data_IF_465347481904
#
_entry.id   IF_465347481904
#
_cell.length_a   1.000
_cell.length_b   1.000
_cell.length_c   1.000
_cell.angle_alpha   90.00
_cell.angle_beta   90.00
_cell.angle_gamma   90.00
#
_symmetry.space_group_name_H-M   'P 1'
#
loop_
_entity.id
_entity.type
_entity.pdbx_description
1 polymer ?
#
# COMPACT_ATOMS: atom_id res chain seq x y z
N UNK A 1 13.82 39.30 -5.77
CA UNK A 1 13.12 38.14 -6.97
C UNK A 1 14.50 37.64 -7.16
N UNK A 2 14.16 36.06 -6.66
CA UNK A 2 14.97 35.42 -6.34
C UNK A 2 15.67 34.89 -8.19
N UNK A 3 16.65 35.41 -8.70
CA UNK A 3 16.78 34.80 -10.11
C UNK A 3 16.29 33.76 -10.20
N UNK A 4 15.70 32.98 -11.45
CA UNK A 4 15.89 32.09 -12.33
C UNK A 4 17.46 31.33 -12.42
N UNK A 5 17.32 30.22 -11.48
CA UNK A 5 18.88 28.93 -11.65
C UNK A 5 18.52 27.97 -12.84
N UNK A 6 19.41 28.13 -13.89
CA UNK A 6 18.66 27.31 -15.11
C UNK A 6 19.87 26.09 -14.80
N UNK A 7 19.12 24.94 -15.01
CA UNK A 7 19.76 23.76 -15.03
C UNK A 7 19.28 23.17 -16.55
N UNK A 8 20.88 22.53 -16.48
CA UNK A 8 20.40 21.71 -18.13
C UNK A 8 20.56 20.77 -17.51
N UNK A 9 20.04 19.17 -17.90
CA UNK A 9 20.60 18.10 -18.17
C UNK A 9 20.66 17.18 -19.26
N UNK A 10 21.05 16.41 -19.63
CA UNK A 10 20.86 15.11 -20.77
C UNK A 10 19.89 14.32 -20.41
N UNK A 11 18.81 14.23 -20.96
CA UNK A 11 18.06 12.74 -20.56
C UNK A 11 18.83 11.80 -21.45
N UNK A 12 18.76 10.17 -21.23
CA UNK A 12 19.00 8.87 -22.34
C UNK A 12 18.43 8.08 -21.81
N UNK A 13 18.24 7.02 -22.84
CA UNK A 13 17.52 6.07 -22.65
C UNK A 13 16.15 6.17 -22.05
N UNK A 14 15.79 5.26 -21.18
CA UNK A 14 14.34 4.98 -20.67
C UNK A 14 14.07 5.97 -20.36
N UNK A 15 14.69 6.75 -19.65
CA UNK A 15 14.35 8.31 -18.96
C UNK A 15 13.76 9.18 -19.68
N UNK A 16 14.50 9.46 -20.86
CA UNK A 16 13.91 10.29 -21.79
C UNK A 16 12.21 10.02 -22.39
N UNK A 17 12.07 8.21 -22.43
CA UNK A 17 10.73 7.74 -23.07
C UNK A 17 10.06 8.09 -21.96
N UNK A 18 9.92 7.81 -21.04
CA UNK A 18 9.08 8.15 -19.73
C UNK A 18 8.57 9.36 -18.91
N UNK A 19 10.19 10.68 -19.38
CA UNK A 19 9.70 12.15 -19.80
C UNK A 19 8.77 12.58 -20.59
N UNK A 20 8.46 11.78 -21.97
CA UNK A 20 7.80 12.39 -22.76
C UNK A 20 6.47 11.95 -22.71
N UNK A 21 6.49 11.09 -21.90
CA UNK A 21 5.48 10.33 -21.75
C UNK A 21 4.56 10.79 -20.74
N UNK A 22 5.18 11.23 -19.28
CA UNK A 22 4.74 12.36 -18.51
C UNK A 22 4.26 13.29 -18.64
N UNK A 23 5.44 14.23 -19.41
CA UNK A 23 4.76 15.81 -20.21
C UNK A 23 3.64 15.65 -21.40
N UNK A 24 3.44 14.62 -21.97
CA UNK A 24 2.59 14.47 -22.83
C UNK A 24 1.08 14.04 -22.27
N UNK A 25 1.25 13.37 -21.76
CA UNK A 25 -0.05 13.04 -20.58
C UNK A 25 -0.51 14.37 -19.97
N UNK A 26 0.15 15.03 -19.59
CA UNK A 26 -0.27 16.59 -18.80
C UNK A 26 0.12 17.56 -19.78
N UNK A 27 -0.35 17.26 -20.68
CA UNK A 27 -0.27 18.51 -21.58
C UNK A 27 0.46 19.50 -21.23
N UNK A 28 1.96 19.24 -21.02
CA UNK A 28 3.01 20.26 -20.15
C UNK A 28 4.34 20.72 -21.07
N UNK A 29 4.61 21.84 -20.71
CA UNK A 29 5.90 22.44 -21.48
C UNK A 29 7.27 21.75 -20.80
N UNK A 30 8.12 21.16 -21.57
CA UNK A 30 9.64 20.39 -21.12
C UNK A 30 9.64 21.16 -19.66
N UNK A 31 9.64 22.48 -19.45
CA UNK A 31 10.28 23.62 -18.02
C UNK A 31 9.26 22.90 -17.30
N UNK A 32 8.25 23.33 -17.31
CA UNK A 32 6.75 22.47 -16.28
C UNK A 32 7.21 21.04 -15.91
N UNK A 33 7.17 20.25 -17.37
CA UNK A 33 7.52 19.11 -16.69
C UNK A 33 8.48 18.68 -16.01
N UNK A 34 9.92 18.64 -16.18
CA UNK A 34 10.93 18.78 -15.70
C UNK A 34 11.15 19.67 -13.86
N UNK A 35 10.35 20.78 -13.87
CA UNK A 35 9.89 21.18 -12.52
C UNK A 35 9.09 20.24 -11.71
N UNK A 36 7.85 19.95 -12.19
CA UNK A 36 7.26 19.02 -11.45
C UNK A 36 7.94 18.16 -10.80
N UNK A 37 8.28 17.02 -11.93
CA UNK A 37 9.18 15.92 -11.19
C UNK A 37 10.33 15.70 -10.36
N UNK A 38 11.19 17.38 -10.82
CA UNK A 38 12.35 17.86 -9.81
C UNK A 38 11.83 18.13 -8.24
N UNK A 39 10.70 18.78 -8.56
CA UNK A 39 9.98 19.25 -6.88
C UNK A 39 9.77 17.89 -6.49
N UNK A 40 8.93 17.02 -7.07
CA UNK A 40 8.68 15.47 -6.60
C UNK A 40 9.98 14.76 -6.43
N UNK A 41 11.15 14.72 -6.55
CA UNK A 41 12.19 13.96 -6.54
C UNK A 41 12.96 14.38 -5.04
N UNK A 42 12.85 15.46 -4.96
CA UNK A 42 13.74 16.31 -4.06
C UNK A 42 12.84 16.56 -2.93
N UNK A 43 10.88 16.61 -2.89
CA UNK A 43 10.06 16.06 -1.82
C UNK A 43 10.62 14.82 -1.30
N UNK A 44 10.50 13.88 -2.03
CA UNK A 44 11.21 12.16 -1.82
C UNK A 44 12.54 12.52 -1.09
N UNK A 45 13.56 12.54 -1.54
CA UNK A 45 14.87 12.66 -1.20
C UNK A 45 15.30 13.44 0.15
N UNK A 46 14.27 14.73 0.29
CA UNK A 46 14.77 15.52 1.36
C UNK A 46 13.96 14.97 2.58
N UNK A 47 12.93 14.69 2.36
CA UNK A 47 11.69 13.91 3.76
C UNK A 47 12.10 12.19 3.52
N UNK A 48 12.97 12.24 3.12
CA UNK A 48 13.86 10.62 3.20
C UNK A 48 14.35 10.48 4.40
N UNK A 49 15.03 12.33 4.77
CA UNK A 49 15.98 12.41 6.12
C UNK A 49 15.29 12.96 6.75
N UNK A 50 14.29 13.43 6.93
CA UNK A 50 13.85 14.11 8.16
C UNK A 50 11.99 13.32 8.13
N UNK A 51 11.56 12.39 7.50
CA UNK A 51 10.27 11.65 8.43
C UNK A 51 11.00 10.71 9.26
N UNK A 52 10.56 11.02 10.43
CA UNK A 52 10.20 9.99 11.55
C UNK A 52 8.85 8.80 11.66
N UNK A 53 8.63 8.98 10.04
CA UNK A 53 7.58 7.44 9.71
C UNK A 53 8.21 6.86 9.38
N UNK A 54 7.70 5.70 10.11
CA UNK A 54 8.47 4.11 10.46
C UNK A 54 8.78 3.73 8.60
N UNK A 55 10.15 3.28 8.37
CA UNK A 55 9.94 2.69 7.20
C UNK A 55 9.80 1.20 7.00
N UNK A 56 9.52 0.88 5.31
CA UNK A 56 8.34 0.24 5.35
C UNK A 56 8.80 -1.17 6.68
N UNK A 57 10.12 -1.74 6.47
CA UNK A 57 10.26 -2.65 7.57
C UNK A 57 9.89 -2.52 8.89
N UNK A 58 9.75 -0.96 9.18
CA UNK A 58 9.68 -0.83 10.79
C UNK A 58 7.75 -1.21 10.27
N UNK A 59 7.11 -0.59 9.63
CA UNK A 59 5.34 -0.93 9.31
C UNK A 59 5.70 -2.59 9.33
N UNK A 60 6.17 -3.41 8.26
CA UNK A 60 6.06 -4.27 8.08
C UNK A 60 5.92 -5.46 9.39
N UNK A 61 7.21 -5.19 10.20
CA UNK A 61 7.83 -5.51 11.28
C UNK A 61 6.60 -5.56 12.43
N UNK A 62 5.86 -4.02 12.79
CA UNK A 62 4.65 -3.47 13.40
C UNK A 62 3.31 -4.91 12.97
N UNK A 63 3.54 -4.49 11.72
CA UNK A 63 2.02 -5.49 11.43
C UNK A 63 2.45 -6.76 11.77
N UNK A 64 3.43 -7.49 11.85
CA UNK A 64 3.71 -8.90 12.08
C UNK A 64 3.29 -8.59 13.48
N UNK A 65 3.91 -8.25 14.14
CA UNK A 65 3.89 -8.02 15.82
C UNK A 65 2.24 -7.61 15.98
N UNK A 66 1.41 -7.39 15.68
CA UNK A 66 0.33 -6.99 15.32
C UNK A 66 -0.44 -8.27 15.31
N UNK A 67 -0.37 -8.62 14.14
CA UNK A 67 -0.71 -9.88 13.70
C UNK A 67 -0.92 -11.47 14.16
N UNK A 68 0.33 -11.18 15.10
CA UNK A 68 0.74 -12.51 15.70
C UNK A 68 0.23 -12.18 17.08
N UNK A 69 -0.29 -11.40 17.85
CA UNK A 69 -0.68 -10.84 19.49
C UNK A 69 -2.23 -11.04 19.19
N UNK A 70 -2.88 -10.74 17.78
CA UNK A 70 -4.58 -11.20 17.51
C UNK A 70 -4.67 -12.55 17.48
N UNK A 71 -3.68 -13.28 16.63
CA UNK A 71 -3.33 -14.56 16.66
C UNK A 71 -3.70 -15.59 18.13
N UNK A 72 -2.15 -15.04 19.04
CA UNK A 72 -2.70 -15.74 20.22
C UNK A 72 -3.51 -15.39 20.84
N UNK A 73 -4.31 -14.24 20.76
CA UNK A 73 -5.52 -13.87 21.85
C UNK A 73 -6.60 -14.90 21.01
N UNK A 74 -6.83 -14.78 19.68
CA UNK A 74 -8.01 -15.66 18.70
C UNK A 74 -7.54 -17.45 19.38
N UNK A 75 -6.47 -17.64 19.36
CA UNK A 75 -6.45 -19.25 19.91
C UNK A 75 -6.60 -19.18 21.45
N UNK A 76 -6.21 -18.43 22.09
CA UNK A 76 -6.83 -18.34 23.93
C UNK A 76 -8.49 -18.82 23.83
N UNK A 77 -9.03 -17.67 22.62
CA UNK A 77 -10.23 -17.61 23.31
C UNK A 77 -10.64 -18.74 22.50
N UNK A 78 -10.42 -19.51 21.20
CA UNK A 78 -10.81 -20.80 20.77
C UNK A 78 -10.58 -21.95 21.70
N UNK A 79 -9.24 -22.23 22.60
CA UNK A 79 -9.32 -22.67 23.52
C UNK A 79 -10.05 -22.94 24.50
N UNK A 80 -10.26 -21.72 25.10
CA UNK A 80 -11.34 -21.26 26.81
C UNK A 80 -13.01 -21.72 25.70
N UNK A 81 -13.31 -21.68 24.62
CA UNK A 81 -14.68 -21.50 24.29
C UNK A 81 -14.92 -22.71 23.34
N UNK A 82 -13.92 -23.86 23.16
CA UNK A 82 -14.52 -25.15 22.02
C UNK A 82 -14.87 -26.19 22.41
N UNK A 83 -15.93 -26.17 21.89
CA UNK A 83 -17.04 -27.15 21.93
C UNK A 83 -17.21 -28.11 20.93
N UNK A 84 -16.59 -29.16 21.38
CA UNK A 84 -16.64 -30.58 20.09
C UNK A 84 -17.75 -30.87 19.72
N UNK A 85 -18.60 -31.48 20.73
CA UNK A 85 -19.88 -31.69 20.40
C UNK A 85 -20.48 -30.85 19.22
N UNK A 86 -20.44 -29.59 19.66
CA UNK A 86 -21.01 -28.30 19.11
C UNK A 86 -20.37 -28.42 17.42
N UNK A 87 -19.14 -28.95 17.59
CA UNK A 87 -18.36 -28.70 16.02
C UNK A 87 -18.71 -29.88 15.48
N UNK A 88 -18.92 -31.18 15.77
CA UNK A 88 -19.26 -31.70 14.65
C UNK A 88 -20.63 -32.15 14.41
N UNK A 89 -21.56 -31.50 15.14
CA UNK A 89 -23.54 -31.35 15.06
C UNK A 89 -23.60 -30.46 13.54
N UNK A 90 -22.38 -28.82 13.51
CA UNK A 90 -22.98 -28.36 13.10
C UNK A 90 -21.33 -28.04 11.64
N UNK A 91 -21.29 -29.06 11.62
CA UNK A 91 -19.46 -29.61 10.42
C UNK A 91 -20.14 -28.77 8.97
N UNK A 92 -20.86 -29.32 9.11
CA UNK A 92 -21.47 -29.09 7.30
C UNK A 92 -21.99 -27.63 6.69
N UNK A 93 -22.75 -26.78 7.37
CA UNK A 93 -23.01 -25.47 7.76
C UNK A 93 -21.96 -24.99 7.96
N UNK A 94 -20.96 -25.04 9.24
CA UNK A 94 -19.58 -24.11 9.49
C UNK A 94 -18.65 -24.01 8.26
N UNK A 95 -18.41 -25.78 7.26
CA UNK A 95 -17.68 -25.19 6.17
C UNK A 95 -18.50 -24.42 5.62
N UNK A 96 -19.50 -24.27 4.87
CA UNK A 96 -20.10 -23.19 3.95
C UNK A 96 -20.07 -22.00 4.38
N UNK A 97 -20.32 -21.81 5.84
CA UNK A 97 -19.97 -20.59 6.16
C UNK A 97 -18.81 -19.92 6.48
N UNK A 98 -18.07 -20.51 6.71
CA UNK A 98 -16.39 -20.24 6.54
C UNK A 98 -15.79 -20.15 4.93
N UNK A 99 -16.26 -20.72 3.38
CA UNK A 99 -16.14 -20.60 2.34
C UNK A 99 -16.47 -18.87 2.45
N UNK A 100 -17.73 -19.01 2.70
CA UNK A 100 -18.17 -17.68 2.11
C UNK A 100 -17.66 -16.30 2.97
N UNK A 101 -17.27 -16.45 4.40
CA UNK A 101 -17.06 -15.65 4.75
C UNK A 101 -15.31 -15.48 4.40
N UNK A 102 -14.62 -16.37 4.00
CA UNK A 102 -13.42 -16.34 3.20
C UNK A 102 -13.58 -15.74 1.61
N UNK A 103 -14.69 -15.65 1.19
CA UNK A 103 -15.06 -15.04 -0.11
C UNK A 103 -15.16 -13.49 0.08
N UNK A 104 -16.13 -13.45 1.55
CA UNK A 104 -16.33 -11.92 1.16
C UNK A 104 -15.25 -11.04 1.69
N UNK A 105 -14.20 -11.43 2.30
CA UNK A 105 -12.73 -10.83 3.26
C UNK A 105 -12.03 -10.52 1.90
N UNK A 106 -11.95 -11.76 1.25
CA UNK A 106 -11.14 -11.47 -0.19
C UNK A 106 -11.73 -10.77 -1.01
N UNK A 107 -12.80 -10.51 -1.62
CA UNK A 107 -13.46 -9.65 -2.32
C UNK A 107 -13.43 -8.34 -2.16
N UNK A 108 -13.69 -8.08 -0.37
CA UNK A 108 -13.72 -7.07 -0.17
C UNK A 108 -11.60 -6.38 0.05
N UNK A 109 -10.69 -7.45 0.38
CA UNK A 109 -9.62 -6.80 -0.71
C UNK A 109 -9.13 -6.33 -1.22
N UNK A 110 -9.43 -7.28 -2.54
CA UNK A 110 -9.79 -6.91 -3.86
C UNK A 110 -9.89 -5.82 -4.04
N UNK A 111 -11.34 -5.56 -3.79
CA UNK A 111 -11.93 -4.48 -3.94
C UNK A 111 -10.95 -3.02 -3.50
N UNK A 112 -10.29 -2.85 -2.19
CA UNK A 112 -9.38 -1.95 -1.41
C UNK A 112 -8.77 -1.97 -2.36
N UNK A 113 -8.08 -2.80 -2.63
CA UNK A 113 -6.52 -2.98 -3.91
C UNK A 113 -6.48 -2.29 -4.88
N UNK A 114 -7.73 -2.42 -5.97
CA UNK A 114 -7.83 -2.30 -7.01
C UNK A 114 -8.62 -0.85 -6.81
N UNK A 115 -8.59 0.04 -5.78
CA UNK A 115 -8.92 1.11 -5.19
C UNK A 115 -10.26 1.76 -5.73
N UNK A 116 -10.87 0.64 -5.86
CA UNK A 116 -12.61 1.13 -6.10
C UNK A 116 -13.84 1.47 -4.51
N UNK A 117 -12.76 1.57 -3.35
CA UNK A 117 -13.14 2.35 -2.44
C UNK A 117 -12.14 2.95 -1.46
N UNK A 118 -11.80 4.24 -2.70
CA UNK A 118 -11.34 5.15 -2.47
C UNK A 118 -12.62 6.45 -1.94
N UNK A 119 -12.75 6.42 -0.67
CA UNK A 119 -13.04 7.61 -0.15
C UNK A 119 -11.68 8.20 1.05
#
# INVERSE_FOLDING_TARGET
MARSYPLQSKLKGQLEVDFKIFRDRGSLSDAEATRQLLEFALRIKLNDNEDERPTNRELLEEIYRTVRSNVAVSDLTHSQTFNPESMYKHLADSKALRKQVKADVNDGTDDYLSGKNKE
#
